data_IF_155546994909
#
_entry.id   IF_155546994909
#
_cell.length_a   1.000
_cell.length_b   1.000
_cell.length_c   1.000
_cell.angle_alpha   90.00
_cell.angle_beta   90.00
_cell.angle_gamma   90.00
#
_symmetry.space_group_name_H-M   'P 1'
#
loop_
_entity.id
_entity.type
_entity.pdbx_description
1 polymer ?
#
# COMPACT_ATOMS: atom_id res chain seq x y z
N UNK A 1 4.28 14.48 11.83
CA UNK A 1 2.94 14.31 12.10
C UNK A 1 2.86 12.35 11.55
N UNK A 2 3.01 11.10 12.02
CA UNK A 2 3.45 10.28 11.69
C UNK A 2 2.72 9.64 10.72
N UNK A 3 3.83 9.14 9.78
CA UNK A 3 3.09 8.71 8.64
C UNK A 3 3.63 7.35 8.65
N UNK A 4 2.10 6.48 8.79
CA UNK A 4 2.02 5.50 9.11
C UNK A 4 2.40 4.31 7.97
N UNK A 5 2.99 4.58 6.93
CA UNK A 5 3.83 3.77 5.83
C UNK A 5 4.95 2.90 6.30
N UNK A 6 5.01 2.79 7.53
CA UNK A 6 6.22 2.29 7.84
C UNK A 6 6.14 0.94 7.95
N UNK A 7 5.00 0.36 7.93
CA UNK A 7 4.49 -0.96 8.75
C UNK A 7 3.36 -1.63 7.68
N UNK A 8 3.86 -2.35 7.03
CA UNK A 8 3.95 -3.27 5.49
C UNK A 8 5.13 -3.85 5.59
N UNK A 9 5.33 -5.17 6.34
CA UNK A 9 6.78 -5.25 6.60
C UNK A 9 6.62 -6.70 6.44
N UNK A 10 7.66 -7.89 6.34
CA UNK A 10 7.74 -8.57 6.09
C UNK A 10 6.12 -10.02 5.16
N UNK A 11 5.92 -9.31 4.80
CA UNK A 11 4.29 -10.18 3.69
C UNK A 11 4.84 -9.81 2.32
N UNK A 12 4.24 -10.20 1.30
CA UNK A 12 4.19 -10.61 0.31
C UNK A 12 4.47 -9.04 -0.39
N UNK A 13 4.11 -8.27 -0.35
CA UNK A 13 4.55 -6.84 -0.87
C UNK A 13 5.77 -6.24 0.21
N UNK A 14 6.50 -6.99 0.98
CA UNK A 14 8.29 -6.59 1.17
C UNK A 14 8.71 -7.32 0.08
N UNK A 15 8.47 -8.86 -0.15
CA UNK A 15 9.01 -9.52 -1.18
C UNK A 15 9.15 -8.79 -2.67
N UNK A 16 7.85 -8.53 -2.97
CA UNK A 16 8.21 -7.93 -4.29
C UNK A 16 8.81 -6.34 -4.04
N UNK A 17 8.67 -5.24 -3.02
CA UNK A 17 9.57 -4.15 -2.88
C UNK A 17 10.96 -4.50 -3.03
N UNK A 18 11.44 -5.17 -2.07
CA UNK A 18 12.98 -5.81 -2.18
C UNK A 18 13.32 -5.92 -3.67
N UNK A 19 12.72 -7.01 -4.30
CA UNK A 19 13.09 -7.56 -5.81
C UNK A 19 13.16 -6.23 -6.76
N UNK A 20 12.18 -5.17 -6.52
CA UNK A 20 11.88 -3.97 -7.06
C UNK A 20 13.35 -3.53 -7.52
N UNK A 21 13.66 -2.96 -5.39
CA UNK A 21 14.48 -1.75 -5.16
C UNK A 21 15.81 -2.28 -5.86
N UNK A 22 16.08 -4.00 -6.18
CA UNK A 22 17.16 -4.36 -6.57
C UNK A 22 17.86 -4.38 -8.30
N UNK A 23 16.36 -5.16 -8.58
CA UNK A 23 16.24 -5.03 -10.10
C UNK A 23 16.00 -4.52 -10.43
N UNK A 24 14.93 -3.37 -10.78
CA UNK A 24 13.75 -2.42 -11.56
C UNK A 24 13.46 -1.36 -10.61
N UNK A 25 13.81 -0.43 -9.87
CA UNK A 25 13.37 0.59 -8.78
C UNK A 25 11.97 1.48 -9.41
N UNK A 26 10.78 0.85 -9.19
CA UNK A 26 9.46 0.92 -9.73
C UNK A 26 8.46 2.06 -8.68
N UNK A 27 7.97 2.46 -8.79
CA UNK A 27 6.70 3.26 -8.36
C UNK A 27 6.15 2.29 -7.69
N UNK A 28 5.82 2.16 -6.34
CA UNK A 28 4.86 0.91 -5.93
C UNK A 28 4.16 1.73 -4.08
N UNK A 29 3.13 1.20 -4.11
CA UNK A 29 2.46 1.04 -2.83
C UNK A 29 1.52 0.17 -2.13
N UNK A 30 2.09 0.04 -1.09
CA UNK A 30 1.99 -1.22 -0.35
C UNK A 30 -0.02 -1.10 0.05
N UNK A 31 -0.59 -2.22 0.12
CA UNK A 31 -1.43 -2.44 1.04
C UNK A 31 -1.76 -3.23 2.07
N UNK A 32 -2.38 -3.04 3.54
CA UNK A 32 -2.32 -3.91 4.24
C UNK A 32 -2.92 -3.52 5.43
N UNK A 33 -3.05 -4.48 6.60
CA UNK A 33 -3.18 -3.73 8.07
C UNK A 33 -1.49 -3.05 8.20
N UNK A 34 -1.88 -1.42 9.05
CA UNK A 34 -0.86 -1.13 9.64
C UNK A 34 -0.97 -0.78 10.65
N UNK A 35 0.25 -1.31 11.26
CA UNK A 35 0.55 -1.27 12.71
C UNK A 35 -0.84 -1.42 14.05
N UNK A 36 -1.38 -2.45 13.23
CA UNK A 36 -2.68 -2.96 14.15
C UNK A 36 -2.44 -4.07 14.84
N UNK A 37 -3.08 -3.89 16.15
CA UNK A 37 -3.77 -5.86 16.34
C UNK A 37 -4.91 -6.59 15.78
N UNK A 38 -5.11 -7.68 15.84
CA UNK A 38 -6.03 -8.40 15.31
C UNK A 38 -7.43 -8.21 16.08
N UNK A 39 -8.56 -7.53 15.25
CA UNK A 39 -9.98 -7.73 16.43
C UNK A 39 -10.69 -8.72 15.68
N UNK A 40 -12.31 -8.99 16.84
CA UNK A 40 -12.76 -9.73 16.78
C UNK A 40 -14.04 -8.88 16.32
N UNK A 41 -14.38 -9.29 14.97
CA UNK A 41 -15.53 -8.43 14.90
C UNK A 41 -16.34 -9.30 13.88
N UNK A 42 -17.58 -8.36 12.63
CA UNK A 42 -17.34 -9.15 11.33
C UNK A 42 -16.43 -8.67 10.29
N UNK A 43 -16.08 -9.92 9.43
CA UNK A 43 -15.18 -9.28 8.45
C UNK A 43 -15.39 -7.64 7.70
N UNK A 44 -16.55 -7.32 7.29
CA UNK A 44 -16.57 -6.09 6.29
C UNK A 44 -16.75 -4.98 7.37
N UNK A 45 -16.79 -5.00 8.64
CA UNK A 45 -16.02 -3.64 9.78
C UNK A 45 -14.57 -3.74 9.55
N UNK A 46 -13.98 -4.71 9.80
CA UNK A 46 -12.74 -4.74 10.08
C UNK A 46 -11.86 -4.61 8.68
N UNK A 47 -12.51 -4.76 7.34
CA UNK A 47 -12.07 -4.20 6.33
C UNK A 47 -12.04 -2.81 6.44
N UNK A 48 -13.24 -2.57 6.73
CA UNK A 48 -13.23 -1.21 6.71
C UNK A 48 -12.18 -0.45 7.55
N UNK A 49 -12.23 -0.95 8.66
CA UNK A 49 -11.13 -0.23 9.86
C UNK A 49 -9.92 -0.59 9.57
N UNK A 50 -9.31 -1.25 9.05
CA UNK A 50 -7.89 -1.67 8.16
C UNK A 50 -7.68 -1.11 6.76
N UNK A 51 -8.74 -0.29 5.68
CA UNK A 51 -8.47 0.09 4.60
C UNK A 51 -8.09 -1.01 3.67
N UNK A 52 -8.94 -1.83 4.38
CA UNK A 52 -8.72 -3.16 3.11
C UNK A 52 -10.26 -3.43 2.24
N UNK A 53 -10.62 -2.23 2.32
CA UNK A 53 -11.80 -2.30 1.17
C UNK A 53 -11.31 -1.97 -0.66
N UNK A 54 -12.15 -1.74 -1.28
CA UNK A 54 -12.12 -2.32 -2.65
C UNK A 54 -11.85 -0.03 -2.77
N UNK A 55 -12.79 0.63 -2.72
CA UNK A 55 -12.61 1.86 -2.38
C UNK A 55 -11.19 2.56 -2.49
N UNK A 56 -10.60 2.17 -1.26
CA UNK A 56 -9.80 2.39 -1.19
C UNK A 56 -8.02 1.71 -2.27
N UNK A 57 -8.29 0.78 -2.26
CA UNK A 57 -7.24 -0.28 -2.85
C UNK A 57 -7.47 0.59 -4.57
N UNK A 58 -8.84 0.85 -4.88
CA UNK A 58 -9.14 2.27 -6.62
C UNK A 58 -8.55 3.20 -6.37
N UNK A 59 -8.53 3.80 -5.18
CA UNK A 59 -8.09 4.75 -5.04
C UNK A 59 -7.01 5.17 -4.74
N UNK A 60 -5.93 4.20 -4.83
CA UNK A 60 -4.46 3.72 -4.22
C UNK A 60 -3.96 3.85 -5.48
N UNK A 61 -4.01 2.89 -6.13
CA UNK A 61 -3.96 2.75 -7.57
C UNK A 61 -4.13 3.47 -8.65
N UNK A 62 -5.35 4.33 -8.67
CA UNK A 62 -5.30 5.50 -9.72
C UNK A 62 -4.59 6.42 -9.11
N UNK A 63 -4.27 7.18 -7.79
CA UNK A 63 -3.06 7.93 -7.53
C UNK A 63 -1.64 7.36 -7.51
N UNK A 64 -1.25 6.10 -7.81
CA UNK A 64 -0.10 5.50 -8.18
C UNK A 64 -0.01 5.97 -9.50
N UNK A 65 -0.82 5.40 -10.48
CA UNK A 65 -1.02 6.02 -11.99
C UNK A 65 -0.65 7.06 -11.99
N UNK A 66 -1.90 8.31 -11.30
CA UNK A 66 -0.95 9.83 -11.64
C UNK A 66 0.16 10.16 -10.75
N UNK A 67 0.78 10.10 -10.03
CA UNK A 67 1.84 9.60 -9.29
C UNK A 67 3.47 9.41 -10.45
N UNK A 68 2.71 8.39 -10.99
CA UNK A 68 3.61 7.94 -12.41
C UNK A 68 3.83 8.55 -13.27
N UNK A 69 2.76 9.35 -13.79
CA UNK A 69 2.70 9.87 -14.81
C UNK A 69 3.15 11.42 -14.64
N UNK A 70 3.21 11.92 -13.03
CA UNK A 70 3.89 13.47 -13.05
C UNK A 70 5.43 12.99 -13.03
N UNK A 71 6.11 11.94 -12.61
CA UNK A 71 7.54 11.60 -12.36
C UNK A 71 8.05 11.50 -13.79
N UNK A 72 7.21 10.63 -14.82
CA UNK A 72 7.80 10.68 -16.50
C UNK A 72 7.46 11.57 -16.69
N UNK A 73 7.49 13.12 -16.39
CA UNK A 73 7.77 14.00 -17.27
C UNK A 73 8.80 14.79 -16.84
N UNK A 74 9.49 14.68 -15.65
CA UNK A 74 11.13 14.67 -15.62
C UNK A 74 12.02 14.63 -15.94
N UNK A 75 12.31 13.55 -17.28
CA UNK A 75 13.32 13.21 -17.79
C UNK A 75 13.52 13.38 -19.04
#
# INVERSE_FOLDING_TARGET
MYDNRLMILLGIGSAVAETLAELKPTLQYRVGVREAFGQVGKADYLKEQYGLTVETIVAQAKNLVDQKAKVGVNV
#
